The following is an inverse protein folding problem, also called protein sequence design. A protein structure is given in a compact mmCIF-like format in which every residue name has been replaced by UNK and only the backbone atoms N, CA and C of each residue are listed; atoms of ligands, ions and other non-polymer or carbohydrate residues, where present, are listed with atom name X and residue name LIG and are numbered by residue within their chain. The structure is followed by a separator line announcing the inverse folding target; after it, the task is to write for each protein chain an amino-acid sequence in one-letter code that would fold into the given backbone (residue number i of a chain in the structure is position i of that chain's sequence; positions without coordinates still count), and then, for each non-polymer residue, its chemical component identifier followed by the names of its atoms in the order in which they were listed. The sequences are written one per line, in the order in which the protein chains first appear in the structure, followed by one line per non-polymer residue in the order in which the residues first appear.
data_IF_395338418707
#
_entry.id   IF_395338418707
#
_cell.length_a   1.000
_cell.length_b   1.000
_cell.length_c   1.000
_cell.angle_alpha   90.00
_cell.angle_beta   90.00
_cell.angle_gamma   90.00
#
_symmetry.space_group_name_H-M   'P 1'
#
loop_
_entity.id
_entity.type
_entity.pdbx_description
1 polymer ?
#
# COMPACT_ATOMS: atom_id res chain seq x y z
N UNK A 1 -7.44 -15.44 11.50
CA UNK A 1 -6.84 -14.24 12.31
C UNK A 1 -6.32 -14.68 13.48
N UNK A 2 -5.90 -15.73 14.45
CA UNK A 2 -4.92 -16.44 15.64
C UNK A 2 -3.49 -16.18 15.05
N UNK A 3 -3.20 -16.77 13.55
CA UNK A 3 -2.22 -16.36 12.69
C UNK A 3 -1.06 -18.22 13.24
N UNK A 4 0.12 -17.50 13.27
CA UNK A 4 1.00 -18.41 13.44
C UNK A 4 1.11 -18.48 15.37
N UNK A 5 1.29 -19.48 16.20
CA UNK A 5 2.26 -19.43 17.26
C UNK A 5 3.52 -18.73 17.57
N UNK A 6 4.30 -17.78 16.66
CA UNK A 6 5.77 -17.63 16.41
C UNK A 6 5.76 -16.59 14.99
N UNK A 7 6.45 -15.45 15.20
CA UNK A 7 7.29 -14.74 14.23
C UNK A 7 8.22 -15.31 13.58
N UNK A 8 8.52 -14.17 12.33
CA UNK A 8 9.32 -14.56 11.49
C UNK A 8 10.43 -14.50 12.00
N UNK A 9 10.79 -13.98 12.69
CA UNK A 9 12.07 -13.23 14.12
C UNK A 9 12.35 -14.45 14.81
N UNK A 10 11.04 -15.58 15.10
CA UNK A 10 11.67 -16.68 16.38
C UNK A 10 10.76 -15.98 17.49
N UNK A 11 10.10 -15.01 17.28
CA UNK A 11 8.99 -14.49 18.74
C UNK A 11 8.53 -15.12 18.88
N UNK A 12 8.12 -15.63 20.32
CA UNK A 12 6.51 -16.46 20.51
C UNK A 12 5.03 -15.15 20.48
N UNK A 13 4.27 -15.71 20.18
CA UNK A 13 2.71 -15.14 20.54
C UNK A 13 1.71 -15.82 20.79
N UNK A 14 1.01 -15.61 21.71
CA UNK A 14 -0.74 -15.42 21.63
C UNK A 14 -1.32 -14.78 21.34
N UNK A 15 -1.86 -14.88 20.22
CA UNK A 15 -2.70 -14.29 20.18
C UNK A 15 -4.08 -13.78 20.33
N UNK A 16 -4.57 -14.69 20.87
CA UNK A 16 -6.14 -15.32 21.56
C UNK A 16 -5.83 -14.72 22.87
N UNK A 17 -5.48 -14.55 23.91
CA UNK A 17 -4.83 -13.71 24.88
C UNK A 17 -4.23 -12.25 24.68
N UNK A 18 -3.95 -12.16 23.73
CA UNK A 18 -3.61 -10.39 22.79
C UNK A 18 -1.75 -10.80 24.09
N UNK A 19 -0.98 -11.86 24.10
CA UNK A 19 0.35 -11.37 24.71
C UNK A 19 1.14 -11.67 23.03
N UNK A 20 2.43 -10.90 22.75
CA UNK A 20 3.43 -10.78 21.50
C UNK A 20 4.72 -10.17 22.66
N UNK A 21 4.95 -11.31 23.63
CA UNK A 21 6.53 -10.91 24.40
C UNK A 21 7.32 -10.57 23.71
N UNK A 22 7.73 -10.59 22.33
CA UNK A 22 8.79 -10.20 21.65
C UNK A 22 8.82 -8.47 21.56
N UNK A 23 7.80 -7.99 21.94
CA UNK A 23 7.76 -6.35 21.73
C UNK A 23 7.77 -5.56 23.01
N UNK A 24 7.50 -6.15 24.31
CA UNK A 24 6.05 -7.03 24.87
C UNK A 24 4.74 -6.15 24.98
N UNK A 25 3.54 -6.42 23.60
CA UNK A 25 2.62 -6.10 23.98
C UNK A 25 1.42 -7.11 25.16
N UNK A 26 0.45 -6.55 25.63
CA UNK A 26 -0.31 -7.49 26.39
C UNK A 26 -1.51 -6.86 26.14
N UNK A 27 -2.90 -7.67 26.79
CA UNK A 27 -4.36 -7.13 26.50
C UNK A 27 -4.49 -5.42 26.49
N UNK A 28 -3.25 -4.69 27.93
CA UNK A 28 -4.06 -3.75 27.94
C UNK A 28 -3.61 -2.13 26.37
N UNK A 29 -2.44 -3.24 25.61
CA UNK A 29 -2.11 -2.38 24.27
C UNK A 29 -3.07 -2.74 23.31
N UNK A 30 -4.37 -3.10 23.46
CA UNK A 30 -5.11 -3.36 22.60
C UNK A 30 -6.55 -2.51 22.70
N UNK A 31 -7.27 -2.43 21.95
CA UNK A 31 -8.66 -1.78 21.77
C UNK A 31 -9.85 -2.96 22.47
N UNK A 32 -11.14 -3.08 23.45
CA UNK A 32 -11.47 -4.16 23.29
C UNK A 32 -11.77 -5.08 22.06
N UNK A 33 -12.16 -5.96 22.25
CA UNK A 33 -12.59 -7.04 21.47
C UNK A 33 -13.94 -6.72 20.65
N UNK A 34 -13.74 -6.33 19.73
CA UNK A 34 -15.23 -6.26 18.59
C UNK A 34 -14.59 -6.73 17.42
N UNK A 35 -15.46 -6.78 16.39
CA UNK A 35 -15.50 -7.10 15.06
C UNK A 35 -15.61 -5.81 14.20
N UNK A 36 -15.51 -5.50 12.80
CA UNK A 36 -15.55 -4.63 12.13
C UNK A 36 -16.84 -5.03 11.26
N UNK A 37 -18.05 -4.67 11.82
CA UNK A 37 -19.58 -4.85 10.82
C UNK A 37 -20.38 -3.54 9.90
N UNK A 38 -19.64 -2.31 10.61
CA UNK A 38 -20.50 -1.14 10.06
C UNK A 38 -19.43 -0.34 9.41
N UNK A 39 -19.26 0.08 8.28
CA UNK A 39 -18.29 1.05 7.56
C UNK A 39 -19.42 2.13 7.44
N UNK A 40 -19.85 2.46 8.09
CA UNK A 40 -21.02 4.11 8.11
C UNK A 40 -20.79 4.58 9.91
N UNK A 41 -19.62 3.92 10.55
CA UNK A 41 -19.58 4.14 11.90
C UNK A 41 -18.06 3.82 11.81
N UNK A 42 -17.30 5.38 11.98
CA UNK A 42 -16.03 5.75 12.13
C UNK A 42 -15.41 5.40 13.48
N UNK A 43 -15.84 4.55 14.53
CA UNK A 43 -15.97 4.42 15.59
C UNK A 43 -15.48 2.57 15.60
N UNK A 44 -16.26 2.45 14.94
CA UNK A 44 -16.72 0.56 14.99
C UNK A 44 -15.15 0.03 13.97
N UNK A 45 -15.23 0.94 12.71
CA UNK A 45 -14.33 0.68 12.09
C UNK A 45 -12.31 0.99 11.99
N UNK A 46 -12.00 1.85 13.34
CA UNK A 46 -11.07 2.45 14.02
C UNK A 46 -10.58 1.53 15.29
N UNK A 47 -11.70 1.00 15.73
CA UNK A 47 -11.14 0.45 17.21
C UNK A 47 -11.97 -1.08 17.60
N UNK A 48 -12.22 -1.45 16.07
CA UNK A 48 -12.91 -3.10 16.21
C UNK A 48 -11.64 -4.09 15.40
N UNK A 49 -11.90 -5.17 15.18
CA UNK A 49 -11.05 -5.90 14.63
C UNK A 49 -11.07 -6.37 13.45
N UNK A 50 -10.27 -5.64 12.54
CA UNK A 50 -10.33 -6.37 11.09
C UNK A 50 -10.27 -7.35 11.07
N UNK A 51 -11.20 -8.28 10.59
CA UNK A 51 -11.33 -9.88 9.98
C UNK A 51 -10.94 -10.88 11.15
N UNK A 52 -10.89 -10.18 12.89
CA UNK A 52 -10.28 -10.65 14.02
C UNK A 52 -8.94 -10.70 14.15
N UNK A 53 -8.08 -9.55 13.23
CA UNK A 53 -6.76 -9.00 13.66
C UNK A 53 -6.74 -8.08 14.77
N UNK A 54 -5.99 -8.16 15.90
CA UNK A 54 -6.10 -7.90 16.93
C UNK A 54 -5.48 -6.42 17.23
N UNK A 55 -6.35 -5.27 17.11
CA UNK A 55 -6.32 -3.63 16.95
C UNK A 55 -5.60 -3.35 18.16
N UNK A 56 -4.58 -2.88 18.10
CA UNK A 56 -3.77 -1.84 18.86
C UNK A 56 -4.14 -1.10 19.40
N UNK A 57 -4.13 -0.21 20.33
CA UNK A 57 -4.64 1.55 20.99
C UNK A 57 -3.91 1.68 20.41
N UNK A 58 -3.73 2.73 19.43
CA UNK A 58 -2.77 3.81 19.43
C UNK A 58 -2.79 4.67 20.19
N UNK A 59 -4.08 4.98 20.72
CA UNK A 59 -4.23 6.09 21.45
C UNK A 59 -3.67 5.85 23.04
N UNK A 60 -2.77 4.74 23.29
CA UNK A 60 -1.88 4.34 24.34
C UNK A 60 -0.45 4.93 24.12
N UNK A 61 0.01 5.63 25.03
CA UNK A 61 1.45 6.44 24.68
C UNK A 61 2.38 5.33 24.52
N UNK A 62 2.52 3.94 25.00
CA UNK A 62 3.21 2.76 25.03
C UNK A 62 3.70 2.11 23.65
N UNK A 63 1.99 2.38 22.91
CA UNK A 63 1.86 1.70 21.79
C UNK A 63 2.86 2.59 20.84
N UNK A 64 2.76 4.03 20.89
CA UNK A 64 3.09 5.00 20.13
C UNK A 64 4.65 4.94 20.00
N UNK A 65 4.82 4.70 21.80
CA UNK A 65 6.24 4.77 21.38
C UNK A 65 6.85 3.69 21.18
N UNK A 66 5.92 2.47 20.98
CA UNK A 66 7.18 1.48 20.08
C UNK A 66 6.79 1.10 18.45
N UNK A 67 5.77 1.55 18.02
CA UNK A 67 5.34 2.20 16.76
C UNK A 67 6.83 3.02 16.13
N UNK A 68 6.85 4.09 17.39
CA UNK A 68 8.09 5.26 16.74
C UNK A 68 9.10 4.82 16.73
N UNK A 69 9.48 3.76 17.90
CA UNK A 69 10.68 3.11 17.75
C UNK A 69 11.46 2.26 16.77
N UNK A 70 10.11 1.04 16.60
CA UNK A 70 10.31 0.32 15.19
C UNK A 70 10.55 1.44 13.79
N UNK A 71 9.68 2.66 13.95
CA UNK A 71 9.92 3.54 12.28
C UNK A 71 11.23 4.20 12.52
N UNK A 72 11.70 4.52 13.41
CA UNK A 72 13.28 5.21 13.82
C UNK A 72 13.99 4.33 13.76
N UNK A 73 13.94 3.60 13.74
CA UNK A 73 14.68 2.20 13.52
C UNK A 73 15.43 2.12 12.13
N UNK A 74 13.94 1.90 11.49
CA UNK A 74 14.27 1.60 10.10
C UNK A 74 14.72 2.78 9.52
N UNK A 75 14.55 4.42 9.66
CA UNK A 75 14.72 5.45 9.25
C UNK A 75 15.98 5.41 9.44
N UNK A 76 16.56 5.04 10.51
CA UNK A 76 18.38 4.91 10.88
C UNK A 76 19.15 4.18 9.79
N UNK A 77 18.57 3.14 9.58
CA UNK A 77 19.02 2.14 7.96
C UNK A 77 18.59 2.23 6.93
N UNK A 78 18.65 3.97 6.99
CA UNK A 78 17.94 4.39 5.52
C UNK A 78 16.82 4.48 4.79
N UNK A 79 15.97 3.30 5.17
CA UNK A 79 14.75 3.58 4.33
C UNK A 79 14.25 5.39 4.47
N UNK A 80 13.72 5.50 3.00
CA UNK A 80 13.12 6.98 2.70
C UNK A 80 11.68 7.22 3.00
N UNK A 81 11.44 6.31 3.62
CA UNK A 81 8.86 6.35 3.72
C UNK A 81 9.04 5.15 4.61
N UNK A 82 7.75 5.44 4.39
CA UNK A 82 6.49 4.22 4.99
C UNK A 82 5.17 3.82 4.18
N UNK A 83 5.26 3.23 3.24
CA UNK A 83 4.06 2.69 3.26
C UNK A 83 2.97 2.21 4.36
N UNK A 84 2.04 2.87 4.81
CA UNK A 84 1.23 2.79 6.12
C UNK A 84 -0.03 1.89 5.92
N UNK A 85 -0.12 0.69 6.22
CA UNK A 85 -0.81 -0.23 5.77
C UNK A 85 -2.30 0.01 6.81
N UNK A 86 -3.52 -0.54 6.17
CA UNK A 86 -5.03 -0.46 7.10
C UNK A 86 -5.01 1.36 7.81
N UNK A 87 -4.22 2.09 6.88
CA UNK A 87 -4.18 3.72 7.88
C UNK A 87 -5.82 3.92 7.76
N UNK A 88 -7.17 3.35 7.16
CA UNK A 88 -8.21 3.98 7.22
C UNK A 88 -9.03 2.69 8.63
N UNK A 89 -8.30 2.14 9.42
CA UNK A 89 -8.67 1.63 10.67
C UNK A 89 -8.07 2.32 11.88
N UNK A 90 -7.30 3.09 11.30
CA UNK A 90 -6.42 4.20 12.51
C UNK A 90 -7.44 5.56 12.79
N UNK A 91 -6.95 6.44 13.81
CA UNK A 91 -7.22 7.76 14.02
C UNK A 91 -6.64 8.53 13.21
N UNK A 92 -6.44 9.52 12.44
CA UNK A 92 -5.92 10.36 12.25
C UNK A 92 -4.98 11.14 13.11
N UNK A 93 -5.54 11.40 13.88
CA UNK A 93 -5.01 12.20 15.46
C UNK A 93 -3.75 11.26 15.89
N UNK A 94 -3.95 10.18 15.91
CA UNK A 94 -3.08 8.73 16.29
C UNK A 94 -1.56 8.65 15.34
N UNK A 95 -2.28 8.62 14.19
CA UNK A 95 -1.26 8.72 13.04
C UNK A 95 -0.44 10.22 12.98
N UNK A 96 -0.88 11.30 13.51
CA UNK A 96 -0.32 12.34 13.79
C UNK A 96 0.53 12.55 14.82
N UNK A 97 0.05 11.70 15.51
CA UNK A 97 0.93 11.86 16.75
C UNK A 97 2.27 11.01 16.62
N UNK A 98 2.51 10.19 15.97
CA UNK A 98 3.33 8.94 15.13
C UNK A 98 4.57 9.58 14.01
N UNK A 99 3.78 10.17 13.37
CA UNK A 99 4.57 10.67 12.23
C UNK A 99 5.59 11.77 12.97
N UNK A 100 4.85 12.68 13.99
CA UNK A 100 5.25 14.12 14.60
C UNK A 100 6.53 13.74 15.22
N UNK A 101 6.80 12.56 16.06
CA UNK A 101 8.01 11.94 16.56
C UNK A 101 9.26 10.98 15.04
N UNK A 102 8.74 10.88 14.18
CA UNK A 102 9.98 10.40 13.29
C UNK A 102 11.35 11.55 13.18
N UNK A 103 12.41 10.59 13.07
CA UNK A 103 13.67 11.40 12.62
C UNK A 103 13.38 11.74 11.58
N UNK A 104 14.19 12.77 11.01
CA UNK A 104 14.76 13.29 9.81
C UNK A 104 15.57 11.80 9.17
N UNK A 105 15.26 11.87 7.80
CA UNK A 105 15.90 10.43 7.03
C UNK A 105 17.85 10.99 7.57
N UNK A 106 18.43 9.77 7.13
CA UNK A 106 19.50 10.22 7.87
C UNK A 106 20.32 9.95 6.41
N UNK A 107 21.33 11.19 6.68
CA UNK A 107 21.90 11.91 5.87
C UNK A 107 23.25 11.06 5.20
N UNK A 108 23.35 9.58 6.10
CA UNK A 108 24.70 9.20 6.00
C UNK A 108 24.05 7.93 4.56
N UNK A 109 23.05 7.61 3.85
CA UNK A 109 22.22 7.36 3.33
C UNK A 109 22.39 8.49 1.67
N UNK A 110 22.84 9.31 1.66
CA UNK A 110 22.81 10.48 0.66
C UNK A 110 21.47 11.69 0.78
N UNK A 111 20.80 11.58 1.52
CA UNK A 111 19.40 12.33 1.54
C UNK A 111 19.99 13.28 1.99
N UNK A 112 18.99 14.66 1.74
CA UNK A 112 19.33 15.78 2.40
C UNK A 112 19.18 16.39 4.20
N UNK A 113 20.14 17.12 4.48
CA UNK A 113 19.63 17.34 6.12
C UNK A 113 18.47 18.05 6.16
N UNK A 114 17.41 17.40 7.24
CA UNK A 114 16.04 17.95 7.52
C UNK A 114 15.14 17.25 6.78
N UNK A 115 15.32 16.18 5.35
CA UNK A 115 14.40 15.96 4.97
C UNK A 115 13.79 14.42 5.90
N UNK A 116 12.39 14.98 5.59
CA UNK A 116 11.44 13.57 5.80
C UNK A 116 11.16 12.47 5.29
N UNK A 117 10.56 11.20 5.91
CA UNK A 117 9.97 10.06 5.49
C UNK A 117 8.96 10.21 4.86
N UNK A 118 9.10 9.98 3.46
CA UNK A 118 7.92 9.80 2.87
C UNK A 118 6.62 8.99 3.32
N UNK A 119 5.67 9.50 3.42
CA UNK A 119 4.51 8.69 4.21
C UNK A 119 3.38 8.88 3.25
N UNK A 120 3.08 7.26 2.71
CA UNK A 120 1.68 7.27 2.11
C UNK A 120 0.73 6.09 2.73
N UNK A 121 -0.60 6.82 2.76
CA UNK A 121 -0.91 5.72 3.52
C UNK A 121 -2.23 4.66 2.99
N UNK A 122 -2.88 3.69 2.95
CA UNK A 122 -3.75 2.87 2.66
C UNK A 122 -5.22 3.14 3.29
N UNK A 123 -6.07 4.04 2.45
CA UNK A 123 -7.28 4.46 2.60
C UNK A 123 -8.13 3.58 1.52
N UNK A 124 -8.81 3.04 1.44
CA UNK A 124 -9.65 2.31 0.29
C UNK A 124 -10.78 3.54 0.36
N UNK A 125 -10.78 4.69 -0.42
CA UNK A 125 -11.68 5.20 -0.31
C UNK A 125 -12.45 5.20 -1.68
N UNK A 126 -13.23 4.56 -2.33
CA UNK A 126 -14.46 4.65 -3.15
C UNK A 126 -15.97 5.03 -3.24
N UNK A 127 -15.73 5.86 -1.96
CA UNK A 127 -17.57 6.76 -1.79
C UNK A 127 -17.92 6.26 -1.26
N UNK A 128 -19.14 6.62 -0.42
CA UNK A 128 -20.40 5.63 0.31
C UNK A 128 -19.86 5.36 1.49
N UNK A 129 -18.94 5.41 2.43
CA UNK A 129 -18.82 5.38 3.54
C UNK A 129 -18.18 6.82 4.47
N UNK A 130 -18.39 6.45 6.04
CA UNK A 130 -18.27 7.35 6.85
C UNK A 130 -16.94 7.92 7.08
N UNK A 131 -15.65 7.22 6.51
CA UNK A 131 -14.46 7.29 6.74
C UNK A 131 -13.65 7.78 5.18
N UNK A 132 -13.33 9.35 5.27
CA UNK A 132 -12.84 9.82 3.65
C UNK A 132 -11.45 10.00 3.68
N UNK A 133 -10.58 9.44 2.75
CA UNK A 133 -9.25 9.69 1.97
C UNK A 133 -8.79 11.17 2.81
N UNK A 134 -9.76 12.24 2.42
CA UNK A 134 -9.73 13.83 2.64
C UNK A 134 -9.43 14.16 4.30
N UNK A 135 -9.40 13.01 5.30
CA UNK A 135 -8.84 13.10 6.76
C UNK A 135 -7.43 12.97 6.69
N UNK A 136 -6.63 12.38 5.74
CA UNK A 136 -5.33 12.01 5.79
C UNK A 136 -4.42 12.67 5.09
N UNK A 137 -4.88 13.13 3.83
CA UNK A 137 -4.49 13.70 2.96
C UNK A 137 -3.23 15.19 3.62
N UNK A 138 -3.45 15.38 4.70
CA UNK A 138 -2.56 16.62 5.38
C UNK A 138 -1.54 16.19 5.89
N UNK A 139 -1.74 14.62 6.42
CA UNK A 139 -0.08 14.58 6.79
C UNK A 139 0.60 12.95 6.13
N UNK A 140 0.12 13.11 4.64
CA UNK A 140 0.83 12.72 3.85
C UNK A 140 0.23 12.28 2.61
N UNK A 141 0.65 10.97 1.77
CA UNK A 141 -0.11 11.01 0.44
C UNK A 141 -1.03 9.69 0.65
N UNK A 142 -1.69 9.56 0.09
CA UNK A 142 -3.06 8.26 -0.05
C UNK A 142 -2.78 7.43 -1.05
N UNK A 143 -3.43 6.44 -0.73
CA UNK A 143 -3.38 5.31 -2.26
C UNK A 143 -4.97 5.21 -2.65
N UNK A 144 -4.75 6.28 -3.91
CA UNK A 144 -5.84 6.64 -4.77
C UNK A 144 -6.48 5.30 -5.62
N UNK A 145 -7.26 4.65 -4.50
CA UNK A 145 -7.77 3.53 -5.02
C UNK A 145 -9.27 3.57 -6.44
N UNK A 146 -9.54 4.85 -6.31
CA UNK A 146 -10.75 5.39 -7.64
C UNK A 146 -9.52 4.98 -8.79
N UNK A 147 -8.44 5.64 -9.02
CA UNK A 147 -7.67 5.68 -10.26
C UNK A 147 -7.59 4.46 -10.25
N UNK A 148 -7.54 3.41 -9.74
CA UNK A 148 -7.12 1.88 -10.04
C UNK A 148 -8.46 1.63 -10.58
N UNK A 149 -9.50 1.39 -9.92
CA UNK A 149 -11.11 1.37 -10.58
C UNK A 149 -11.19 2.10 -11.74
N UNK A 150 -10.93 3.21 -12.08
CA UNK A 150 -11.85 4.22 -13.37
C UNK A 150 -10.61 3.51 -14.13
N UNK A 151 -9.34 3.72 -14.10
CA UNK A 151 -8.22 3.22 -15.15
C UNK A 151 -8.71 1.77 -15.41
N UNK A 152 -9.06 1.18 -14.64
CA UNK A 152 -9.42 -0.59 -15.18
C UNK A 152 -11.10 -0.35 -16.06
N UNK A 153 -11.95 0.43 -15.37
CA UNK A 153 -12.96 0.50 -16.37
C UNK A 153 -12.93 0.93 -17.78
N UNK A 154 -12.08 2.29 -17.89
CA UNK A 154 -11.99 2.82 -19.06
C UNK A 154 -11.47 1.61 -20.15
N UNK A 155 -10.43 1.20 -19.79
CA UNK A 155 -9.39 0.35 -20.45
C UNK A 155 -10.06 -1.18 -20.42
N UNK A 156 -11.11 -1.71 -20.07
CA UNK A 156 -12.03 -2.78 -20.21
C UNK A 156 -13.10 -2.27 -21.20
N UNK A 157 -13.39 -0.95 -21.92
CA UNK A 157 -14.01 -0.24 -22.60
C UNK A 157 -15.97 -0.21 -21.75
N UNK A 158 -15.69 -0.33 -20.03
CA UNK A 158 -17.09 0.04 -20.01
C UNK A 158 -16.77 2.20 -19.39
N UNK A 159 -15.99 2.58 -20.26
CA UNK A 159 -16.18 3.71 -20.33
C UNK A 159 -14.97 4.15 -21.34
N UNK A 160 -14.82 5.35 -21.35
CA UNK A 160 -14.85 5.55 -23.15
C UNK A 160 -12.91 6.84 -22.95
N UNK A 161 -12.28 6.21 -23.29
CA UNK A 161 -10.86 6.77 -23.46
C UNK A 161 -10.85 8.90 -23.67
N UNK A 162 -11.73 8.93 -24.71
CA UNK A 162 -12.21 10.58 -24.83
C UNK A 162 -12.35 11.20 -23.56
N UNK A 163 -12.76 10.18 -22.16
CA UNK A 163 -12.93 11.23 -21.22
C UNK A 163 -11.48 11.64 -20.35
N UNK A 164 -10.73 10.55 -20.94
CA UNK A 164 -9.15 11.00 -19.98
C UNK A 164 -8.68 12.20 -20.22
N UNK A 165 -9.42 13.32 -21.05
CA UNK A 165 -8.69 14.90 -21.27
C UNK A 165 -9.03 15.45 -19.93
N UNK A 166 -9.74 14.84 -18.84
CA UNK A 166 -9.56 15.79 -17.47
C UNK A 166 -9.05 14.89 -16.36
N UNK A 167 -8.89 13.69 -16.69
CA UNK A 167 -8.34 12.43 -15.86
C UNK A 167 -7.01 13.17 -14.27
N UNK A 168 -7.60 12.97 -13.74
CA UNK A 168 -7.44 13.79 -11.99
C UNK A 168 -8.20 13.92 -11.29
N UNK A 169 -8.43 15.21 -10.47
CA UNK A 169 -9.52 15.25 -9.14
C UNK A 169 -10.81 16.11 -9.88
N UNK A 170 -10.89 16.45 -11.12
CA UNK A 170 -12.11 16.07 -11.73
C UNK A 170 -13.09 14.76 -12.24
N UNK A 171 -12.23 13.54 -11.50
CA UNK A 171 -12.75 12.34 -11.40
C UNK A 171 -12.53 12.23 -9.99
N UNK A 172 -13.08 13.03 -9.24
CA UNK A 172 -13.28 12.83 -7.99
C UNK A 172 -11.79 12.19 -7.00
N UNK A 173 -10.54 11.95 -7.70
CA UNK A 173 -8.66 11.97 -6.98
C UNK A 173 -8.51 12.74 -6.04
N UNK A 174 -8.11 12.83 -4.98
CA UNK A 174 -7.83 13.51 -4.22
C UNK A 174 -6.43 14.46 -5.14
N UNK A 175 -6.10 15.31 -4.55
CA UNK A 175 -4.83 16.60 -5.34
C UNK A 175 -3.54 15.06 -5.60
N UNK A 176 -3.28 15.91 -6.89
CA UNK A 176 -1.97 15.02 -7.18
C UNK A 176 -0.84 15.28 -6.24
N UNK A 177 -0.06 15.94 -5.74
CA UNK A 177 0.76 16.40 -4.65
C UNK A 177 0.63 14.73 -3.27
N UNK A 178 -0.92 14.97 -3.29
CA UNK A 178 -1.16 14.01 -2.28
C UNK A 178 -1.51 12.36 -2.64
N UNK A 179 -1.46 11.88 -3.77
CA UNK A 179 -2.29 10.93 -4.54
C UNK A 179 -0.74 9.59 -5.16
N UNK A 180 -0.70 8.29 -4.13
CA UNK A 180 0.09 7.78 -5.19
C UNK A 180 -0.97 6.37 -5.88
N UNK A 181 -0.88 6.68 -7.06
CA UNK A 181 -1.76 6.07 -8.00
C UNK A 181 -1.09 4.52 -8.30
N UNK A 182 -1.65 3.82 -8.45
CA UNK A 182 -1.16 2.65 -9.32
C UNK A 182 -2.43 1.80 -10.03
N UNK A 183 -2.29 1.04 -10.89
CA UNK A 183 -3.05 0.13 -11.89
C UNK A 183 -3.64 -1.09 -10.99
N UNK A 184 -2.90 -1.91 -10.51
CA UNK A 184 -3.13 -2.49 -9.38
C UNK A 184 -2.07 -2.88 -8.31
N UNK A 185 -2.81 -3.42 -6.90
CA UNK A 185 -1.78 -3.27 -6.16
C UNK A 185 -2.03 -4.84 -5.74
N UNK A 186 -1.07 -5.21 -4.39
CA UNK A 186 -1.14 -6.71 -3.85
C UNK A 186 -2.33 -7.23 -3.55
N UNK A 187 -3.45 -6.47 -2.82
CA UNK A 187 -4.66 -7.20 -2.69
C UNK A 187 -5.65 -7.63 -3.75
N UNK A 188 -5.77 -6.16 -4.77
CA UNK A 188 -6.77 -5.76 -5.77
C UNK A 188 -6.84 -7.13 -6.74
N UNK A 189 -5.37 -7.28 -7.06
CA UNK A 189 -4.80 -8.02 -8.31
C UNK A 189 -5.34 -9.78 -7.86
N UNK A 190 -5.00 -10.04 -6.96
CA UNK A 190 -6.58 -11.38 -6.32
C UNK A 190 -7.69 -11.01 -5.59
N UNK A 191 -8.18 -10.05 -5.66
CA UNK A 191 -9.61 -9.42 -5.87
C UNK A 191 -10.02 -9.31 -4.40
N UNK A 192 -8.70 -9.00 -3.53
CA UNK A 192 -9.05 -8.39 -1.96
C UNK A 192 -9.38 -7.56 -2.38
N UNK A 193 -9.73 -6.59 -1.17
CA UNK A 193 -10.17 -5.32 -1.09
C UNK A 193 -10.88 -4.74 -2.12
N UNK A 194 -10.22 -3.72 -2.69
CA UNK A 194 -11.33 -2.54 -3.77
C UNK A 194 -11.01 -2.82 -5.02
N UNK A 195 -12.25 -2.15 -6.23
CA UNK A 195 -11.72 -2.34 -7.75
C UNK A 195 -12.65 -3.74 -8.26
N UNK A 196 -12.59 -4.47 -7.50
CA UNK A 196 -13.14 -5.55 -7.96
C UNK A 196 -12.87 -6.19 -9.50
N UNK A 197 -13.82 -6.93 -10.02
CA UNK A 197 -13.57 -7.31 -11.74
C UNK A 197 -12.93 -6.83 -12.73
N UNK A 198 -12.61 -5.27 -12.85
CA UNK A 198 -12.45 -4.36 -13.59
C UNK A 198 -10.79 -4.01 -13.19
N UNK A 199 -10.19 -4.13 -12.02
CA UNK A 199 -8.68 -4.39 -11.80
C UNK A 199 -7.87 -5.15 -12.97
N UNK A 200 -6.78 -4.26 -13.50
CA UNK A 200 -6.37 -4.70 -14.38
C UNK A 200 -4.95 -5.66 -14.15
N UNK A 201 -4.47 -6.62 -14.13
CA UNK A 201 -3.57 -7.10 -14.16
C UNK A 201 -2.53 -7.99 -15.16
N UNK A 202 -0.96 -8.78 -14.64
CA UNK A 202 -0.68 -9.03 -15.70
C UNK A 202 -1.25 -10.16 -16.27
N UNK A 203 -2.23 -10.65 -15.67
CA UNK A 203 -3.21 -12.14 -16.07
C UNK A 203 -4.00 -11.52 -17.39
N UNK A 204 -3.95 -9.69 -17.20
CA UNK A 204 -4.60 -9.58 -19.02
C UNK A 204 -3.88 -8.54 -19.29
N UNK A 205 -2.48 -8.95 -19.99
CA UNK A 205 -1.37 -7.99 -20.18
C UNK A 205 -1.47 -6.75 -21.61
N UNK A 206 -2.55 -7.50 -22.11
CA UNK A 206 -2.42 -6.28 -23.34
C UNK A 206 -3.14 -5.19 -22.87
N UNK A 207 -4.43 -4.64 -21.90
CA UNK A 207 -4.62 -3.77 -20.84
C UNK A 207 -3.92 -3.10 -19.73
N UNK A 208 -3.18 -3.88 -19.27
CA UNK A 208 -1.99 -4.00 -18.46
C UNK A 208 -1.57 -3.05 -19.01
N UNK A 209 -0.84 -2.99 -19.64
CA UNK A 209 0.16 -2.34 -20.21
C UNK A 209 -0.02 -1.10 -20.91
N UNK A 210 -1.41 -1.32 -21.30
CA UNK A 210 -1.83 0.49 -21.99
C UNK A 210 -2.07 1.06 -20.78
N UNK A 211 -2.84 0.59 -19.36
CA UNK A 211 -3.29 1.16 -18.56
C UNK A 211 -1.95 1.66 -18.04
N UNK A 212 -0.79 0.85 -17.84
CA UNK A 212 0.51 1.38 -16.82
C UNK A 212 1.00 2.60 -17.92
N UNK A 213 1.24 2.42 -19.32
CA UNK A 213 1.71 3.76 -19.85
C UNK A 213 0.95 5.02 -19.90
N UNK A 214 -0.41 4.84 -20.04
CA UNK A 214 -1.32 5.84 -19.35
C UNK A 214 -0.57 6.94 -17.98
N UNK A 215 -0.59 5.56 -16.69
CA UNK A 215 -0.39 6.29 -15.61
C UNK A 215 0.78 6.39 -15.76
N UNK A 216 2.33 6.11 -16.53
CA UNK A 216 3.64 6.69 -16.61
C UNK A 216 3.10 8.23 -17.35
N UNK A 217 2.85 8.14 -18.21
CA UNK A 217 2.55 9.52 -19.13
C UNK A 217 1.98 10.62 -18.45
N UNK A 218 0.83 10.13 -17.91
CA UNK A 218 0.20 11.48 -17.06
C UNK A 218 0.72 12.12 -16.24
N UNK A 219 0.88 13.21 -15.70
CA UNK A 219 1.53 13.93 -14.93
C UNK A 219 0.72 13.86 -13.40
N UNK A 220 -0.32 13.13 -13.34
CA UNK A 220 -1.04 13.71 -12.06
C UNK A 220 -0.59 11.81 -11.21
N UNK A 221 -0.11 11.89 -10.04
CA UNK A 221 -0.10 11.39 -8.86
C UNK A 221 1.73 10.75 -8.69
N UNK A 222 1.98 10.22 -7.87
CA UNK A 222 3.14 9.14 -7.83
C UNK A 222 2.84 8.10 -7.78
N UNK A 223 3.36 7.60 -9.63
CA UNK A 223 3.18 6.15 -9.84
C UNK A 223 3.98 5.26 -9.09
N UNK A 224 3.32 4.03 -8.93
CA UNK A 224 3.85 2.75 -8.42
C UNK A 224 3.47 1.88 -9.47
N UNK A 225 4.25 0.98 -9.21
CA UNK A 225 4.41 -0.01 -10.43
C UNK A 225 4.43 -1.36 -9.75
N UNK A 226 3.26 -2.49 -9.77
CA UNK A 226 2.93 -3.71 -8.86
C UNK A 226 4.19 -4.59 -9.27
N UNK A 227 5.14 -5.58 -9.14
CA UNK A 227 5.73 -6.46 -9.53
C UNK A 227 5.80 -7.75 -9.15
N UNK A 228 4.92 -8.83 -9.13
CA UNK A 228 4.27 -9.80 -8.81
C UNK A 228 5.26 -10.92 -9.00
N UNK A 229 4.46 -11.74 -8.06
CA UNK A 229 4.75 -13.72 -8.43
C UNK A 229 3.32 -13.98 -8.95
N UNK A 230 3.46 -15.06 -9.89
CA UNK A 230 2.57 -15.58 -10.63
C UNK A 230 1.53 -16.85 -9.23
N UNK A 231 0.13 -16.60 -9.20
CA UNK A 231 -0.19 -16.96 -8.47
C UNK A 231 -1.75 -18.20 -9.16
N UNK A 232 -1.97 -18.90 -9.38
CA UNK A 232 -3.56 -19.19 -9.14
C UNK A 232 -4.77 -19.45 -7.97
N UNK A 233 -4.19 -19.35 -6.72
CA UNK A 233 -4.62 -19.09 -5.69
C UNK A 233 -4.70 -18.19 -4.93
N UNK A 234 -5.83 -17.22 -4.95
CA UNK A 234 -5.80 -15.81 -4.27
C UNK A 234 -4.84 -15.57 -2.89
N UNK A 235 -5.06 -17.00 -2.01
CA UNK A 235 -4.20 -17.40 -0.43
C UNK A 235 -2.70 -18.25 -0.78
N UNK A 236 -2.17 -17.89 -2.28
CA UNK A 236 -0.93 -18.54 -2.21
C UNK A 236 0.22 -17.63 -2.37
N UNK A 237 1.24 -17.86 -1.32
CA UNK A 237 2.26 -17.50 -1.20
C UNK A 237 3.42 -17.09 -2.09
N UNK A 238 4.67 -16.57 -2.04
CA UNK A 238 5.20 -16.25 -2.92
C UNK A 238 6.18 -17.76 -3.71
N UNK A 239 6.53 -17.85 -4.47
CA UNK A 239 7.73 -18.73 -5.01
C UNK A 239 8.60 -19.41 -3.59
N UNK A 240 8.77 -20.95 -3.36
CA UNK A 240 10.03 -21.20 -2.50
C UNK A 240 10.74 -22.17 -3.07
N UNK A 241 11.93 -22.45 -2.22
CA UNK A 241 12.46 -23.23 -2.25
C UNK A 241 12.27 -24.81 -2.23
N UNK A 242 11.66 -24.49 -0.63
CA UNK A 242 11.47 -25.74 0.31
C UNK A 242 9.72 -26.11 1.54
N UNK A 243 9.22 -24.74 0.87
CA UNK A 243 8.30 -24.68 1.03
C UNK A 243 7.95 -23.59 2.66
N UNK A 244 9.75 -22.87 2.39
CA UNK A 244 8.90 -22.13 4.24
C UNK A 244 10.15 -21.00 3.69
N UNK A 245 11.39 -21.04 2.68
CA UNK A 245 12.31 -20.07 2.15
C UNK A 245 11.56 -19.69 0.80
N UNK A 246 11.70 -18.31 0.66
CA UNK A 246 11.17 -17.82 -0.26
C UNK A 246 12.39 -17.90 -1.82
N UNK A 247 12.05 -17.99 -3.04
CA UNK A 247 13.04 -18.77 -3.77
C UNK A 247 13.27 -16.83 -4.23
N UNK A 248 14.77 -17.32 -4.47
CA UNK A 248 15.59 -15.79 -5.18
C UNK A 248 14.41 -16.03 -6.93
N UNK A 249 14.35 -14.70 -7.69
CA UNK A 249 13.85 -14.68 -8.78
C UNK A 249 15.22 -14.90 -9.58
N UNK A 250 14.97 -15.76 -10.53
CA UNK A 250 15.53 -15.81 -12.17
C UNK A 250 15.61 -14.76 -13.22
N UNK A 251 17.04 -14.61 -13.42
CA UNK A 251 16.97 -13.22 -14.72
C UNK A 251 17.30 -14.65 -16.26
N UNK A 252 16.73 -13.96 -16.90
CA UNK A 252 16.84 -14.45 -17.92
C UNK A 252 18.02 -13.87 -19.19
N UNK A 253 18.20 -14.10 -20.05
CA UNK A 253 18.99 -13.73 -20.76
C UNK A 253 17.98 -12.51 -21.90
N UNK A 254 16.90 -12.27 -21.72
CA UNK A 254 15.82 -11.76 -22.83
C UNK A 254 15.83 -10.44 -21.53
N UNK A 255 16.21 -10.75 -20.10
CA UNK A 255 15.91 -9.60 -19.28
C UNK A 255 14.47 -9.99 -18.83
N UNK A 256 13.69 -10.69 -18.82
CA UNK A 256 12.73 -11.40 -17.80
C UNK A 256 12.93 -12.19 -16.71
N UNK A 257 11.95 -12.23 -16.05
CA UNK A 257 12.00 -13.02 -14.93
C UNK A 257 11.81 -14.23 -15.24
N UNK A 258 12.52 -15.31 -14.47
CA UNK A 258 11.82 -16.92 -14.29
C UNK A 258 11.83 -17.08 -12.69
N UNK A 259 11.21 -18.77 -12.03
CA UNK A 259 11.29 -19.11 -10.75
C UNK A 259 9.72 -18.71 -10.36
N UNK A 260 8.98 -18.36 -11.14
CA UNK A 260 7.78 -18.28 -10.56
C UNK A 260 7.19 -16.56 -10.69
N UNK A 261 8.66 -15.60 -10.85
CA UNK A 261 8.20 -14.17 -10.55
C UNK A 261 7.77 -13.77 -12.13
N UNK A 262 6.51 -12.83 -11.97
CA UNK A 262 6.16 -12.28 -13.34
C UNK A 262 6.98 -11.00 -13.79
N UNK A 263 7.70 -9.72 -12.65
CA UNK A 263 8.69 -8.60 -13.09
C UNK A 263 7.88 -7.67 -14.00
N UNK A 264 6.84 -7.06 -13.99
CA UNK A 264 6.10 -6.39 -14.66
C UNK A 264 7.15 -5.23 -14.81
N UNK A 265 7.76 -4.92 -13.99
CA UNK A 265 9.08 -3.70 -14.19
C UNK A 265 9.60 -3.64 -14.70
N UNK A 266 10.19 -5.17 -15.29
CA UNK A 266 11.45 -5.00 -16.20
C UNK A 266 10.29 -5.74 -17.56
N UNK A 267 9.32 -5.62 -17.98
CA UNK A 267 8.42 -5.36 -18.92
C UNK A 267 8.86 -4.24 -20.29
N UNK A 268 9.39 -4.22 -21.39
CA UNK A 268 10.10 -3.14 -22.10
C UNK A 268 8.63 -2.00 -22.17
N UNK A 269 7.68 -2.49 -22.51
CA UNK A 269 6.58 -1.30 -22.53
C UNK A 269 6.64 -0.51 -20.85
N UNK A 270 6.80 -1.48 -19.84
CA UNK A 270 6.18 -0.59 -18.61
C UNK A 270 7.57 0.41 -18.38
N UNK A 271 9.13 -0.27 -18.18
CA UNK A 271 10.67 0.13 -18.29
C UNK A 271 10.65 1.19 -18.90
N UNK A 272 10.48 1.49 -20.41
CA UNK A 272 10.73 2.43 -21.26
C UNK A 272 9.70 3.75 -20.77
N UNK A 273 8.37 3.32 -20.11
CA UNK A 273 7.42 3.84 -19.57
C UNK A 273 7.62 4.85 -18.50
N UNK A 274 8.75 4.30 -17.63
CA UNK A 274 9.55 4.81 -16.73
C UNK A 274 10.71 6.08 -17.17
N UNK A 275 11.32 5.95 -18.57
CA UNK A 275 11.88 6.12 -19.01
C UNK A 275 11.29 7.76 -19.63
N UNK A 276 9.95 7.27 -20.21
CA UNK A 276 9.46 8.55 -20.78
C UNK A 276 9.04 9.17 -19.55
N UNK A 277 8.67 8.92 -18.85
CA UNK A 277 8.65 9.75 -17.12
C UNK A 277 9.24 11.06 -17.05
N UNK A 278 10.68 10.03 -16.34
CA UNK A 278 11.74 10.63 -16.40
C UNK A 278 12.21 11.66 -17.38
N UNK A 279 12.07 11.70 -18.50
CA UNK A 279 12.32 12.95 -19.76
C UNK A 279 11.82 13.83 -20.05
N UNK A 280 9.99 13.29 -19.32
CA UNK A 280 9.18 14.94 -19.53
C UNK A 280 9.12 15.24 -18.50
N UNK A 281 9.73 14.90 -17.00
CA UNK A 281 9.43 15.52 -15.72
C UNK A 281 8.18 16.28 -15.24
N UNK A 282 8.57 17.26 -14.83
CA UNK A 282 7.01 18.14 -14.13
C UNK A 282 6.37 18.56 -15.50
N UNK A 283 6.45 18.53 -16.69
CA UNK A 283 6.12 19.08 -17.80
C UNK A 283 4.46 19.05 -17.52
N UNK A 284 3.32 20.00 -17.69
CA UNK A 284 1.94 20.13 -17.96
C UNK A 284 1.78 19.31 -19.71
N UNK A 285 0.85 18.56 -19.33
CA UNK A 285 -0.65 18.23 -20.54
C UNK A 285 -1.44 19.84 -21.00
#
# INVERSE_FOLDING_TARGET
ANGGTSGTGGTSADPGSKSFPGVPFSSLDFNPTCAITNYADPTNVRNCELVGLRDLNQGNSWVRDKIVEFLNHLTDLGVAGFRVDAAKHMWPGDLNAIYGRLNNLNTAHGFNSGAKPYIFQEVIDLGGEAISKSEYTGMGSITEFRHSDSIGKVFRGKDQLRYLTNWGTAWGFAASDRSLVFVDNHDNQRGHGAGGADVLTYKVPKKYKMASAFMLAHPFGTPRVMSSFAFDNTDQGPPTTDGHNIASPVFNSDNSCGGGWVCEHRWRQIYNMVAFRNAVGDSQI
#
